data_IF_996578650746
#
_entry.id   IF_996578650746
#
_cell.length_a   1.000
_cell.length_b   1.000
_cell.length_c   1.000
_cell.angle_alpha   90.00
_cell.angle_beta   90.00
_cell.angle_gamma   90.00
#
_symmetry.space_group_name_H-M   'P 1'
#
loop_
_entity.id
_entity.type
_entity.pdbx_description
1 polymer ?
#
# COMPACT_ATOMS: atom_id res chain seq x y z
N UNK A 1 -8.58 -40.82 -69.43
CA UNK A 1 -9.60 -41.83 -68.59
C UNK A 1 -8.54 -42.62 -67.40
N UNK A 2 -8.79 -41.72 -66.16
CA UNK A 2 -9.66 -42.71 -65.48
C UNK A 2 -8.50 -43.83 -65.14
N UNK A 3 -8.05 -43.99 -63.47
CA UNK A 3 -8.03 -45.30 -62.83
C UNK A 3 -7.16 -45.05 -61.59
N UNK A 4 -7.78 -44.48 -60.15
CA UNK A 4 -8.58 -45.70 -59.03
C UNK A 4 -7.20 -46.21 -58.08
N UNK A 5 -6.57 -45.95 -57.26
CA UNK A 5 -7.04 -46.09 -56.05
C UNK A 5 -6.53 -47.42 -55.83
N UNK A 6 -5.72 -47.68 -55.36
CA UNK A 6 -5.31 -48.71 -53.98
C UNK A 6 -5.45 -48.07 -52.74
N UNK A 7 -6.19 -48.45 -52.16
CA UNK A 7 -6.43 -48.27 -50.29
C UNK A 7 -5.33 -49.73 -49.93
N UNK A 8 -5.56 -49.80 -48.80
CA UNK A 8 -5.10 -50.34 -47.71
C UNK A 8 -4.14 -50.46 -46.67
N UNK A 9 -4.79 -50.54 -45.60
CA UNK A 9 -3.87 -50.78 -44.11
C UNK A 9 -3.76 -49.44 -43.86
N UNK A 10 -4.63 -49.00 -42.68
CA UNK A 10 -4.62 -48.58 -41.43
C UNK A 10 -3.78 -48.88 -40.35
N UNK A 11 -2.87 -48.49 -39.43
CA UNK A 11 -2.22 -48.41 -38.65
C UNK A 11 -2.53 -47.54 -37.71
N UNK A 12 -3.24 -47.88 -36.81
CA UNK A 12 -3.52 -46.75 -35.12
C UNK A 12 -2.37 -46.76 -34.53
N UNK A 13 -1.74 -45.14 -35.01
CA UNK A 13 -0.33 -44.95 -33.53
C UNK A 13 -1.64 -44.00 -32.72
N UNK A 14 -2.03 -44.32 -31.77
CA UNK A 14 -2.05 -43.55 -30.57
C UNK A 14 -1.13 -42.89 -30.02
N UNK A 15 -1.14 -41.27 -30.95
CA UNK A 15 0.18 -40.19 -30.25
C UNK A 15 -0.60 -39.60 -28.68
N UNK A 16 -0.29 -39.96 -27.77
CA UNK A 16 -0.35 -39.85 -26.49
C UNK A 16 0.38 -38.04 -26.68
N UNK A 17 -0.33 -37.07 -26.23
CA UNK A 17 0.15 -35.62 -26.55
C UNK A 17 0.52 -35.26 -24.98
N UNK A 18 1.66 -35.49 -24.46
CA UNK A 18 2.54 -35.27 -23.17
C UNK A 18 2.62 -33.64 -23.52
N UNK A 19 1.59 -32.37 -22.76
CA UNK A 19 1.35 -31.47 -23.07
C UNK A 19 2.42 -31.18 -21.61
N UNK A 20 3.92 -31.17 -21.64
CA UNK A 20 4.57 -30.36 -20.87
C UNK A 20 3.87 -29.03 -20.32
N UNK A 21 3.09 -29.11 -18.70
CA UNK A 21 3.38 -28.06 -18.01
C UNK A 21 4.21 -27.22 -17.48
N UNK A 22 4.73 -26.26 -18.20
CA UNK A 22 5.94 -25.75 -17.73
C UNK A 22 5.14 -24.83 -16.30
N UNK A 23 5.71 -25.22 -15.28
CA UNK A 23 5.76 -24.61 -14.53
C UNK A 23 5.58 -22.64 -14.74
N UNK A 24 4.58 -21.73 -14.43
CA UNK A 24 4.80 -20.38 -14.96
C UNK A 24 5.49 -20.02 -14.23
N UNK A 25 6.34 -19.06 -14.43
CA UNK A 25 7.53 -18.73 -13.11
C UNK A 25 6.84 -17.81 -12.61
N UNK A 26 6.69 -18.26 -11.15
CA UNK A 26 6.28 -17.31 -10.23
C UNK A 26 6.65 -16.14 -9.96
N UNK A 27 6.78 -15.37 -10.48
CA UNK A 27 7.23 -14.20 -10.53
C UNK A 27 6.44 -13.64 -8.81
N UNK A 28 7.01 -14.31 -7.52
CA UNK A 28 7.22 -13.66 -6.36
C UNK A 28 7.56 -12.43 -6.77
N UNK A 29 6.91 -11.29 -6.85
CA UNK A 29 7.41 -9.86 -6.53
C UNK A 29 8.24 -9.68 -6.05
N UNK A 30 9.34 -9.31 -5.72
CA UNK A 30 10.41 -9.25 -4.58
C UNK A 30 9.70 -8.53 -3.48
N UNK A 31 9.91 -8.67 -2.40
CA UNK A 31 9.10 -7.99 -1.42
C UNK A 31 10.21 -6.55 -1.37
N UNK A 32 9.20 -5.53 -1.59
CA UNK A 32 9.72 -4.68 -2.04
C UNK A 32 10.46 -4.09 -1.23
N UNK A 33 12.11 -3.73 -1.07
CA UNK A 33 12.76 -3.33 0.21
C UNK A 33 12.81 -2.17 0.38
N UNK A 34 12.00 -1.83 1.49
CA UNK A 34 11.02 -0.64 2.13
C UNK A 34 12.27 -0.32 2.44
N UNK A 35 13.02 0.26 1.88
CA UNK A 35 14.19 1.43 3.02
C UNK A 35 12.85 2.39 3.20
N UNK A 36 13.14 2.57 4.69
CA UNK A 36 12.24 3.31 5.19
C UNK A 36 12.55 5.04 5.24
N UNK A 37 12.21 5.27 4.15
CA UNK A 37 12.05 7.15 3.90
C UNK A 37 11.76 7.95 4.95
N UNK A 38 11.52 7.26 6.54
CA UNK A 38 10.95 7.54 7.50
C UNK A 38 10.85 6.89 8.46
N UNK A 39 10.12 7.01 9.67
CA UNK A 39 9.65 6.66 10.98
C UNK A 39 9.16 4.56 11.00
N UNK A 40 9.78 4.20 11.65
CA UNK A 40 8.59 2.38 11.08
C UNK A 40 8.39 2.37 12.91
N UNK A 41 7.23 2.53 12.92
CA UNK A 41 5.87 1.68 13.96
C UNK A 41 5.34 0.34 14.02
N UNK A 42 5.12 0.18 15.00
CA UNK A 42 4.17 -1.46 15.03
C UNK A 42 3.17 -1.15 15.08
N UNK A 43 2.32 -2.13 14.32
CA UNK A 43 0.61 -2.61 14.04
C UNK A 43 0.27 -2.79 15.47
N UNK A 44 0.99 -2.38 16.46
CA UNK A 44 0.31 -3.16 18.06
C UNK A 44 -0.21 -1.60 18.66
N UNK A 45 0.78 -0.54 17.97
CA UNK A 45 0.18 0.84 18.60
C UNK A 45 -1.14 1.08 19.11
N UNK A 46 -1.60 1.73 19.91
CA UNK A 46 -3.03 2.10 20.00
C UNK A 46 -3.31 3.17 19.26
N UNK A 47 -2.60 4.44 18.97
CA UNK A 47 -2.44 5.72 18.10
C UNK A 47 -0.86 5.99 17.81
N UNK A 48 -1.17 7.12 16.58
CA UNK A 48 0.47 7.60 16.10
C UNK A 48 0.29 8.98 16.08
N UNK A 49 0.88 9.72 17.09
CA UNK A 49 0.57 10.81 17.34
C UNK A 49 2.24 12.14 16.68
N UNK A 50 1.68 12.92 15.97
CA UNK A 50 2.54 13.89 15.59
C UNK A 50 2.80 15.52 16.33
N UNK A 51 3.51 16.03 16.57
CA UNK A 51 3.48 17.02 16.98
C UNK A 51 4.41 17.98 16.18
N UNK A 52 3.74 19.60 15.47
CA UNK A 52 4.24 20.37 14.77
C UNK A 52 4.29 21.86 15.39
N UNK A 53 5.50 22.05 15.72
CA UNK A 53 5.71 23.63 16.13
C UNK A 53 5.22 24.64 15.24
N UNK A 54 4.35 25.44 15.59
CA UNK A 54 4.15 26.61 14.43
C UNK A 54 3.87 27.73 16.30
N UNK A 55 3.43 29.04 14.99
CA UNK A 55 3.34 29.99 16.26
C UNK A 55 1.93 30.21 16.58
N UNK A 56 1.68 30.94 17.79
CA UNK A 56 0.54 30.89 18.26
C UNK A 56 -0.70 31.54 17.35
N UNK A 57 -1.68 30.95 17.31
CA UNK A 57 -2.83 31.69 16.59
C UNK A 57 -2.99 30.98 14.97
N UNK A 58 -1.73 29.79 14.60
CA UNK A 58 -1.71 29.77 13.30
C UNK A 58 -2.63 28.27 13.22
N UNK A 59 -3.01 28.20 12.10
CA UNK A 59 -4.36 27.52 11.42
C UNK A 59 -3.64 26.49 10.44
N UNK A 60 -3.41 24.73 11.28
CA UNK A 60 -2.87 23.89 10.28
C UNK A 60 -4.12 22.93 10.00
N UNK A 61 -4.00 22.06 8.83
CA UNK A 61 -4.98 21.38 8.71
C UNK A 61 -3.99 19.76 8.24
N UNK A 62 -4.40 18.95 9.09
CA UNK A 62 -2.99 17.70 9.27
C UNK A 62 -4.15 16.41 9.04
N UNK A 63 -3.70 15.57 7.47
CA UNK A 63 -4.15 14.44 7.00
C UNK A 63 -3.50 13.24 6.62
N UNK A 64 -4.04 12.38 7.54
CA UNK A 64 -3.48 10.83 7.54
C UNK A 64 -3.88 10.44 6.25
N UNK A 65 -3.19 9.60 5.47
CA UNK A 65 -3.18 9.41 3.83
C UNK A 65 -2.51 7.41 4.25
N UNK A 66 -3.09 6.77 3.87
CA UNK A 66 -2.56 4.98 3.42
C UNK A 66 -2.09 5.63 2.24
N UNK A 67 -0.78 5.56 2.06
CA UNK A 67 -0.24 5.53 0.81
C UNK A 67 0.03 4.32 -0.28
N UNK A 68 -0.03 3.34 0.49
CA UNK A 68 0.21 2.04 0.17
C UNK A 68 0.28 1.07 0.81
N UNK A 69 -0.99 0.16 1.33
CA UNK A 69 -1.18 -0.65 2.21
C UNK A 69 -1.82 -1.80 1.95
N UNK A 70 -1.50 -2.04 0.34
CA UNK A 70 -2.02 -3.71 -0.20
C UNK A 70 -3.72 -3.52 -0.65
N UNK A 71 -4.04 -4.70 -0.33
CA UNK A 71 -5.42 -4.99 -0.66
C UNK A 71 -6.59 -3.89 0.41
N UNK A 72 -5.98 -3.38 1.52
CA UNK A 72 -6.64 -2.78 2.32
C UNK A 72 -7.69 -1.39 2.29
N UNK A 73 -7.33 -0.51 1.42
CA UNK A 73 -7.71 0.49 0.88
C UNK A 73 -7.27 0.78 -0.48
N UNK A 74 -7.29 0.97 -1.06
CA UNK A 74 -7.12 2.20 -2.85
C UNK A 74 -5.45 3.05 -2.16
N UNK A 75 -4.99 3.49 -3.04
CA UNK A 75 -3.58 4.09 -3.11
C UNK A 75 -3.98 5.58 -2.91
N UNK A 76 -3.01 6.12 -1.90
CA UNK A 76 -3.74 7.72 -1.55
C UNK A 76 -4.67 8.20 -0.77
N UNK A 77 -5.41 6.85 0.05
CA UNK A 77 -6.64 6.88 0.64
C UNK A 77 -6.69 8.09 2.00
N UNK A 78 -7.29 9.07 2.10
CA UNK A 78 -7.42 9.60 3.00
C UNK A 78 -7.87 9.23 3.99
N UNK A 79 -7.17 8.51 4.90
CA UNK A 79 -7.96 8.12 6.42
C UNK A 79 -8.64 8.78 7.64
N UNK A 80 -8.23 9.77 7.73
CA UNK A 80 -8.43 11.01 8.68
C UNK A 80 -8.33 12.35 8.98
N UNK A 81 -8.63 13.60 8.33
CA UNK A 81 -8.34 14.57 8.90
C UNK A 81 -8.82 15.36 9.85
N UNK A 82 -7.51 16.17 10.51
CA UNK A 82 -8.05 17.17 11.74
C UNK A 82 -7.46 18.84 11.34
N UNK A 83 -8.27 19.58 11.95
CA UNK A 83 -7.62 21.40 11.63
C UNK A 83 -7.46 21.43 13.08
N UNK A 84 -6.57 22.10 13.39
CA UNK A 84 -6.06 22.49 14.58
C UNK A 84 -5.41 24.34 14.69
N UNK A 85 -5.89 24.87 15.49
CA UNK A 85 -4.90 25.82 15.88
C UNK A 85 -4.18 25.74 16.97
N UNK A 86 -3.23 26.22 16.61
CA UNK A 86 -2.40 26.38 18.23
C UNK A 86 -2.50 27.23 18.83
N UNK A 87 -2.84 27.22 20.07
CA UNK A 87 -2.74 27.99 21.08
C UNK A 87 -1.39 27.91 21.85
N UNK A 88 -1.73 28.79 23.20
CA UNK A 88 -0.33 29.17 23.45
C UNK A 88 0.81 27.94 24.13
N UNK A 89 0.31 26.57 23.47
CA UNK A 89 1.35 25.71 23.20
C UNK A 89 2.31 25.48 21.98
N UNK A 90 2.15 26.70 21.45
CA UNK A 90 3.36 27.05 20.05
C UNK A 90 3.23 25.57 19.36
N UNK A 91 2.12 24.75 19.32
CA UNK A 91 1.99 23.43 18.33
C UNK A 91 0.70 23.24 18.33
N UNK A 92 0.28 22.38 17.16
CA UNK A 92 -0.62 21.58 16.41
C UNK A 92 0.09 19.99 16.40
N UNK A 93 -1.06 19.55 17.46
CA UNK A 93 -1.26 17.66 17.57
C UNK A 93 -1.78 17.12 16.70
N UNK A 94 -1.41 16.16 15.98
CA UNK A 94 -2.07 15.44 15.17
C UNK A 94 -2.17 13.86 15.60
N UNK A 95 -3.24 12.85 15.86
CA UNK A 95 -3.18 11.95 16.27
C UNK A 95 -4.13 11.19 15.26
N UNK A 96 -3.75 9.98 14.80
CA UNK A 96 -5.01 9.18 14.23
C UNK A 96 -4.85 7.32 15.21
N UNK A 97 -5.88 7.30 15.49
CA UNK A 97 -6.39 6.34 16.40
C UNK A 97 -5.98 4.78 15.69
N UNK A 98 -5.75 3.71 16.06
CA UNK A 98 -5.83 2.38 15.43
C UNK A 98 -7.53 2.34 14.92
N UNK A 99 -7.03 1.50 13.74
CA UNK A 99 -8.33 1.19 12.96
C UNK A 99 -8.94 -0.09 14.01
N UNK A 100 -10.73 -0.05 13.51
CA UNK A 100 -11.13 -1.27 14.32
C UNK A 100 -10.42 -2.17 13.56
N UNK A 101 -10.14 -3.35 12.53
CA UNK A 101 -9.39 -3.96 11.88
C UNK A 101 -8.40 -4.03 12.50
N UNK A 102 -7.49 -3.05 13.28
CA UNK A 102 -6.22 -2.91 13.13
C UNK A 102 -5.70 -1.87 12.30
N UNK A 103 -4.26 -1.54 12.08
CA UNK A 103 -3.12 -0.92 11.29
C UNK A 103 -2.93 -2.29 9.69
N UNK A 104 -3.32 -2.17 8.39
CA UNK A 104 -2.92 -2.17 7.73
C UNK A 104 -1.71 -1.81 7.78
N UNK A 105 -0.59 -3.08 7.01
CA UNK A 105 0.96 -3.12 7.02
C UNK A 105 1.15 -2.22 5.94
N UNK A 106 1.99 -1.22 6.01
CA UNK A 106 2.24 -0.50 4.40
C UNK A 106 2.61 0.66 5.15
N UNK A 107 2.29 1.57 4.25
CA UNK A 107 3.26 3.15 3.84
C UNK A 107 2.12 4.11 4.10
N UNK A 108 2.42 4.86 4.69
CA UNK A 108 1.70 6.09 5.15
C UNK A 108 2.10 7.50 5.41
N UNK A 109 1.31 8.38 5.29
CA UNK A 109 1.68 9.81 5.22
C UNK A 109 1.13 10.95 6.08
N UNK A 110 0.96 11.75 6.54
CA UNK A 110 0.51 13.00 7.36
C UNK A 110 0.88 13.89 6.44
N UNK A 111 0.31 14.32 5.44
CA UNK A 111 0.05 15.74 5.06
C UNK A 111 -0.62 16.74 5.96
N UNK A 112 0.70 18.10 5.81
CA UNK A 112 0.14 19.24 6.80
C UNK A 112 -0.04 20.50 5.72
N UNK A 113 -1.10 21.13 5.93
CA UNK A 113 -1.36 22.13 5.14
C UNK A 113 -1.82 23.06 6.16
N UNK A 114 -1.38 24.37 6.29
CA UNK A 114 -1.38 25.93 6.15
C UNK A 114 -2.45 26.48 4.96
N UNK A 115 -3.78 26.22 4.83
CA UNK A 115 -4.95 27.09 4.18
C UNK A 115 -4.79 25.76 3.05
N UNK A 116 -4.57 26.29 1.99
CA UNK A 116 -4.55 25.48 0.36
C UNK A 116 -2.55 25.03 0.53
N UNK A 117 -2.29 25.65 1.24
CA UNK A 117 -0.29 25.54 0.69
C UNK A 117 -0.40 24.26 1.85
N UNK A 118 0.33 23.25 0.94
CA UNK A 118 0.98 21.95 1.86
C UNK A 118 2.34 22.41 2.69
N UNK A 119 2.48 22.88 3.87
CA UNK A 119 4.03 22.80 4.57
C UNK A 119 5.06 22.21 4.91
N UNK A 120 4.10 20.41 4.86
CA UNK A 120 4.69 19.57 5.29
C UNK A 120 4.37 18.03 5.14
N UNK A 121 5.46 17.18 4.82
CA UNK A 121 4.99 15.95 4.67
C UNK A 121 5.65 15.17 5.64
N UNK A 122 5.30 14.00 6.07
CA UNK A 122 5.74 12.93 7.07
C UNK A 122 5.27 11.91 6.79
N UNK A 123 6.39 10.70 6.06
CA UNK A 123 5.86 9.62 6.30
C UNK A 123 6.47 8.46 7.56
N UNK A 124 5.59 7.56 7.39
CA UNK A 124 5.63 6.54 7.93
C UNK A 124 5.13 4.75 7.77
N UNK A 125 6.22 4.10 8.14
CA UNK A 125 5.67 2.95 8.02
C UNK A 125 5.25 2.32 9.06
N UNK A 126 4.01 1.49 8.67
CA UNK A 126 3.40 0.39 9.78
C UNK A 126 3.69 -0.86 9.64
N UNK A 127 4.54 -1.74 10.72
CA UNK A 127 5.03 -3.16 10.28
C UNK A 127 4.48 -3.83 11.18
N UNK A 128 4.08 -5.15 11.24
CA UNK A 128 4.33 -6.16 12.05
C UNK A 128 5.51 -6.22 12.73
N UNK A 129 5.65 -5.87 14.50
CA UNK A 129 6.68 -6.65 15.14
C UNK A 129 6.51 -7.67 16.08
N UNK A 130 6.98 -8.71 15.64
CA UNK A 130 6.88 -10.33 16.24
C UNK A 130 7.20 -9.58 18.19
#
# INVERSE_FOLDING_TARGET
MKTQKLSMFAVLALGVALAVLAPAPSQAKAPAVIDPMGMVLPNTLPKVTFYFRAPAGTTLTGSFIAEDVGSAAPKNFVIDSATVTTADKMAATFTLGKPTSGWPIGQYRLEVKRGKKLVHVERFMIMEVK
#
